data_IF_642098178821
#
_entry.id   IF_642098178821
#
_cell.length_a   1.000
_cell.length_b   1.000
_cell.length_c   1.000
_cell.angle_alpha   90.00
_cell.angle_beta   90.00
_cell.angle_gamma   90.00
#
_symmetry.space_group_name_H-M   'P 1'
#
loop_
_entity.id
_entity.type
_entity.pdbx_description
1 polymer ?
#
# COMPACT_ATOMS: atom_id res chain seq x y z
N UNK A 1 6.37 -32.12 -25.31
CA UNK A 1 5.87 -32.81 -24.24
C UNK A 1 6.65 -31.50 -22.89
N UNK A 2 5.87 -31.25 -22.58
CA UNK A 2 5.93 -30.24 -20.76
C UNK A 2 6.63 -30.75 -19.98
N UNK A 3 7.57 -30.25 -19.40
CA UNK A 3 7.49 -29.89 -17.42
C UNK A 3 9.24 -29.52 -17.77
N UNK A 4 9.13 -27.79 -17.21
CA UNK A 4 9.00 -27.87 -15.49
C UNK A 4 10.82 -27.50 -15.36
N UNK A 5 10.96 -26.39 -14.77
CA UNK A 5 12.54 -26.52 -13.90
C UNK A 5 12.34 -25.95 -12.43
N UNK A 6 13.33 -26.96 -11.75
CA UNK A 6 13.65 -26.76 -10.54
C UNK A 6 13.66 -25.49 -9.89
N UNK A 7 12.71 -25.10 -8.98
CA UNK A 7 13.03 -23.86 -7.98
C UNK A 7 13.89 -24.59 -7.18
N UNK A 8 15.15 -24.02 -6.79
CA UNK A 8 15.87 -24.10 -5.53
C UNK A 8 15.29 -22.83 -4.73
N UNK A 9 15.41 -22.92 -3.57
CA UNK A 9 15.25 -21.95 -1.90
C UNK A 9 16.24 -20.88 -1.98
N UNK A 10 15.27 -20.30 -1.40
CA UNK A 10 16.09 -18.81 -1.08
C UNK A 10 15.12 -18.28 0.02
N UNK A 11 15.80 -18.34 1.30
CA UNK A 11 15.60 -17.66 2.69
C UNK A 11 15.98 -16.28 2.50
N UNK A 12 14.36 -15.33 2.78
CA UNK A 12 14.85 -13.82 2.87
C UNK A 12 15.17 -13.63 4.14
N UNK A 13 16.28 -13.37 4.50
CA UNK A 13 16.74 -12.03 6.03
C UNK A 13 16.25 -10.82 5.50
N UNK A 14 15.31 -9.99 6.11
CA UNK A 14 15.24 -8.67 5.73
C UNK A 14 16.25 -7.64 6.51
N UNK A 15 17.11 -7.19 6.45
CA UNK A 15 17.89 -6.32 6.64
C UNK A 15 17.35 -4.42 5.79
N UNK A 16 17.02 -4.12 6.82
CA UNK A 16 16.20 -2.48 6.46
C UNK A 16 17.39 -1.73 5.73
N UNK A 17 17.61 -1.37 4.47
CA UNK A 17 18.43 0.07 4.10
C UNK A 17 17.85 0.00 2.81
N UNK A 18 17.66 1.23 2.25
CA UNK A 18 16.77 1.82 0.67
C UNK A 18 16.53 0.54 -0.39
N UNK A 19 15.63 0.73 -0.69
CA UNK A 19 14.80 0.06 -1.38
C UNK A 19 13.33 1.34 -1.80
N UNK A 20 13.11 2.26 -1.14
CA UNK A 20 11.99 2.97 -1.35
C UNK A 20 12.05 3.64 -2.93
N UNK A 21 12.80 3.34 -3.33
CA UNK A 21 12.57 3.78 -4.72
C UNK A 21 11.74 2.97 -5.88
N UNK A 22 11.18 2.05 -5.32
CA UNK A 22 9.67 1.35 -6.24
C UNK A 22 9.01 0.87 -5.02
N UNK A 23 7.67 1.05 -4.97
CA UNK A 23 6.61 0.13 -4.59
C UNK A 23 6.56 -0.93 -5.59
N UNK A 24 7.50 -2.15 -6.15
CA UNK A 24 8.06 -3.07 -7.32
C UNK A 24 6.16 -3.55 -7.79
N UNK A 25 6.48 -3.52 -9.18
CA UNK A 25 4.75 -3.54 -9.69
C UNK A 25 4.40 -5.02 -9.33
N UNK A 26 5.08 -6.17 -8.89
CA UNK A 26 4.54 -7.47 -8.03
C UNK A 26 3.63 -6.91 -6.78
N UNK A 27 4.31 -6.10 -6.12
CA UNK A 27 3.63 -5.04 -4.78
C UNK A 27 2.63 -4.82 -5.24
N UNK A 28 2.80 -4.22 -6.02
CA UNK A 28 0.86 -3.15 -6.17
C UNK A 28 -0.21 -4.25 -6.81
N UNK A 29 0.82 -5.13 -7.80
CA UNK A 29 -0.11 -6.57 -7.53
C UNK A 29 -0.93 -7.20 -7.17
N UNK A 30 0.14 -7.68 -6.11
CA UNK A 30 -0.02 -7.73 -4.64
C UNK A 30 -0.99 -7.30 -3.83
N UNK A 31 -0.82 -5.83 -3.53
CA UNK A 31 -1.69 -4.62 -2.80
C UNK A 31 -3.45 -5.01 -4.21
N UNK A 32 -3.52 -4.82 -4.87
CA UNK A 32 -4.63 -5.01 -5.59
C UNK A 32 -5.32 -6.28 -5.39
N UNK A 33 -4.57 -7.42 -5.31
CA UNK A 33 -5.61 -8.72 -5.26
C UNK A 33 -5.70 -8.67 -3.87
N UNK A 34 -5.25 -7.95 -2.65
CA UNK A 34 -5.25 -7.76 -1.02
C UNK A 34 -7.05 -6.85 -1.34
N UNK A 35 -6.74 -5.46 -2.05
CA UNK A 35 -7.52 -4.89 -1.88
C UNK A 35 -9.10 -4.97 -2.56
N UNK A 36 -8.99 -6.11 -3.76
CA UNK A 36 -9.91 -6.85 -4.67
C UNK A 36 -10.92 -7.75 -3.58
N UNK A 37 -10.59 -7.91 -2.65
CA UNK A 37 -11.25 -8.21 -1.38
C UNK A 37 -11.96 -7.83 -0.23
N UNK A 38 -11.43 -6.59 -0.79
CA UNK A 38 -11.84 -5.50 0.60
C UNK A 38 -13.69 -5.33 0.23
N UNK A 39 -14.25 -6.41 0.71
CA UNK A 39 -16.16 -6.39 0.78
C UNK A 39 -16.78 -5.47 1.93
N UNK A 40 -15.93 -4.85 2.43
CA UNK A 40 -16.43 -3.73 3.67
C UNK A 40 -15.80 -2.60 3.64
N UNK A 41 -16.10 -1.21 3.35
CA UNK A 41 -15.61 -0.06 3.03
C UNK A 41 -14.68 0.52 4.24
N UNK A 42 -13.42 0.97 3.72
CA UNK A 42 -12.21 1.06 4.36
C UNK A 42 -11.60 2.76 3.86
N UNK A 43 -11.38 3.07 5.56
CA UNK A 43 -10.63 4.90 5.14
C UNK A 43 -9.33 4.60 5.17
N UNK A 44 -8.47 5.36 4.12
CA UNK A 44 -7.00 5.59 4.76
C UNK A 44 -6.96 6.76 4.75
N UNK A 45 -6.20 7.08 6.42
CA UNK A 45 -6.67 8.69 6.57
C UNK A 45 -4.67 8.53 6.45
N UNK A 46 -3.79 9.69 5.51
CA UNK A 46 -2.84 9.75 5.62
C UNK A 46 -2.41 10.80 6.19
N UNK A 47 -1.36 10.69 6.69
CA UNK A 47 -0.71 12.11 7.70
C UNK A 47 0.95 12.09 7.13
N UNK A 48 0.81 13.03 6.33
CA UNK A 48 1.72 13.49 5.34
C UNK A 48 2.89 15.01 5.22
N UNK A 49 4.07 14.93 5.28
CA UNK A 49 4.96 16.46 5.19
C UNK A 49 5.17 16.52 4.03
N UNK A 50 5.95 17.41 3.59
CA UNK A 50 6.48 18.35 2.53
C UNK A 50 7.65 17.35 1.68
N UNK A 51 7.68 16.21 2.06
CA UNK A 51 8.90 15.70 1.86
C UNK A 51 8.13 14.79 0.00
N UNK A 52 9.57 14.46 -0.69
CA UNK A 52 8.93 13.66 -2.11
C UNK A 52 8.87 12.90 -1.59
N UNK A 53 9.09 12.09 -0.81
CA UNK A 53 7.89 10.73 -0.25
C UNK A 53 6.76 10.96 0.25
N UNK A 54 6.49 11.54 0.87
CA UNK A 54 4.88 12.31 1.02
C UNK A 54 3.94 12.30 0.04
N UNK A 55 4.61 12.91 -1.16
CA UNK A 55 3.96 13.31 -2.28
C UNK A 55 3.76 11.75 -3.00
N UNK A 56 4.72 11.04 -3.34
CA UNK A 56 4.75 9.63 -3.65
C UNK A 56 3.55 9.01 -3.23
N UNK A 57 3.47 8.86 -2.47
CA UNK A 57 2.71 8.06 -0.82
C UNK A 57 1.10 9.04 -1.49
N UNK A 58 1.16 10.16 -1.15
CA UNK A 58 -0.17 10.54 -1.66
C UNK A 58 -0.93 10.00 -3.00
N UNK A 59 0.11 10.28 -4.28
CA UNK A 59 -0.27 9.63 -5.67
C UNK A 59 -0.80 8.36 -5.58
N UNK A 60 0.00 7.65 -4.52
CA UNK A 60 -0.25 5.62 -4.52
C UNK A 60 -1.71 5.72 -3.82
N UNK A 61 -1.94 6.42 -2.89
CA UNK A 61 -3.16 6.60 -1.84
C UNK A 61 -4.76 6.73 -3.10
N UNK A 62 -4.15 8.41 -4.17
CA UNK A 62 -4.88 8.22 -4.63
C UNK A 62 -5.51 7.40 -5.89
N UNK A 63 -4.43 7.15 -6.04
CA UNK A 63 -4.62 5.75 -6.90
C UNK A 63 -5.50 4.59 -7.03
N UNK A 64 -5.06 4.00 -5.16
CA UNK A 64 -5.91 2.91 -4.90
C UNK A 64 -7.53 3.07 -4.30
N UNK A 65 -7.37 4.68 -4.08
CA UNK A 65 -9.43 4.97 -3.14
C UNK A 65 -9.51 4.85 -4.90
N UNK A 66 -9.18 5.80 -5.86
CA UNK A 66 -10.12 5.64 -7.50
C UNK A 66 -9.98 3.80 -7.99
N UNK A 67 -9.55 2.77 -7.45
CA UNK A 67 -9.53 1.64 -7.75
C UNK A 67 -10.78 0.96 -7.06
N UNK A 68 -11.52 1.64 -6.23
CA UNK A 68 -12.78 1.49 -5.20
C UNK A 68 -13.46 1.78 -4.48
N UNK A 69 -14.83 2.12 -5.01
CA UNK A 69 -15.84 2.92 -4.23
C UNK A 69 -15.77 2.71 -2.81
N UNK A 70 -15.02 1.03 -2.40
CA UNK A 70 -15.18 1.24 -0.52
C UNK A 70 -13.85 2.11 -0.18
N UNK A 71 -13.32 2.34 -1.01
CA UNK A 71 -11.79 2.80 -0.35
C UNK A 71 -12.15 4.46 -0.17
N UNK A 72 -12.32 5.43 0.99
CA UNK A 72 -12.16 6.17 0.92
C UNK A 72 -10.57 6.61 1.67
N UNK A 73 -10.52 7.79 0.69
CA UNK A 73 -9.38 8.91 0.94
C UNK A 73 -9.09 9.47 1.71
N UNK A 74 -8.40 10.06 3.39
CA UNK A 74 -8.56 11.35 4.04
C UNK A 74 -7.03 11.57 3.95
N UNK A 75 -6.85 13.01 3.95
CA UNK A 75 -5.44 13.37 4.01
C UNK A 75 -5.20 14.58 5.19
N UNK A 76 -5.96 14.77 6.43
CA UNK A 76 -5.92 15.31 7.18
C UNK A 76 -5.59 14.53 8.22
N UNK A 77 -4.56 13.48 8.49
CA UNK A 77 -4.35 12.58 9.13
C UNK A 77 -3.03 13.68 9.70
N UNK A 78 -2.81 13.53 11.37
CA UNK A 78 -2.36 13.84 12.18
C UNK A 78 -1.02 13.32 12.99
N UNK A 79 -0.33 12.01 12.60
CA UNK A 79 0.24 10.77 12.90
C UNK A 79 1.69 12.25 13.04
N UNK A 80 2.43 11.52 14.23
CA UNK A 80 3.66 11.99 14.46
C UNK A 80 4.79 11.61 13.57
N UNK A 81 4.44 10.14 13.13
CA UNK A 81 5.35 9.68 11.87
C UNK A 81 4.99 9.77 10.58
N UNK A 82 5.57 10.76 9.64
CA UNK A 82 5.47 11.35 8.62
C UNK A 82 6.44 10.83 7.19
N UNK A 83 6.31 10.23 6.31
CA UNK A 83 4.89 10.13 5.77
C UNK A 83 4.48 8.53 6.23
N UNK A 84 3.01 8.71 6.27
CA UNK A 84 2.24 7.65 6.86
C UNK A 84 0.77 7.35 6.95
N UNK A 85 0.09 6.46 7.16
CA UNK A 85 -1.16 5.76 6.77
C UNK A 85 -1.98 5.15 7.73
N UNK A 86 -3.08 5.64 8.19
CA UNK A 86 -4.06 4.56 8.67
C UNK A 86 -4.92 4.17 8.07
N UNK A 87 -5.38 2.79 8.40
CA UNK A 87 -6.26 1.67 7.61
C UNK A 87 -7.27 1.46 8.46
N UNK A 88 -8.39 2.00 8.39
CA UNK A 88 -9.43 1.77 9.68
C UNK A 88 -10.83 1.67 9.05
N UNK A 89 -11.94 0.52 9.10
CA UNK A 89 -13.04 0.27 8.70
C UNK A 89 -14.25 1.95 9.01
N UNK A 90 -14.64 1.73 7.80
CA UNK A 90 -15.88 2.94 7.46
C UNK A 90 -17.19 2.46 7.86
N UNK A 91 -17.24 2.48 9.05
CA UNK A 91 -18.58 2.22 9.95
C UNK A 91 -18.42 1.81 11.18
N UNK A 92 -17.39 2.50 11.81
CA UNK A 92 -17.26 2.51 12.94
C UNK A 92 -17.49 3.54 13.97
N UNK A 93 -18.72 3.99 14.32
CA UNK A 93 -19.40 5.34 15.06
C UNK A 93 -18.93 6.11 14.77
#
# INVERSE_FOLDING_TARGET
MRAAPPNAAALFTFTAKRDFAMLDAALQQQLRSYFANITRPVTLTASLDDSDGAREMKTLLEEVAALSDNITLKLDGTDQRRPSFRVEPSGIR
#
